data_IF_110850314683
#
_entry.id   IF_110850314683
#
_cell.length_a   1.000
_cell.length_b   1.000
_cell.length_c   1.000
_cell.angle_alpha   90.00
_cell.angle_beta   90.00
_cell.angle_gamma   90.00
#
_symmetry.space_group_name_H-M   'P 1'
#
loop_
_entity.id
_entity.type
_entity.pdbx_description
1 polymer ?
#
# COMPACT_ATOMS: atom_id res chain seq x y z
N UNK A 1 -42.50 22.23 45.33
CA UNK A 1 -42.48 21.27 46.53
C UNK A 1 -43.92 20.50 46.44
N UNK A 2 -44.24 19.26 44.89
CA UNK A 2 -45.40 18.98 44.98
C UNK A 2 -44.96 17.55 45.00
N UNK A 3 -45.52 16.47 45.93
CA UNK A 3 -44.87 14.99 45.73
C UNK A 3 -45.19 14.00 44.76
N UNK A 4 -44.15 13.04 44.36
CA UNK A 4 -44.38 12.33 43.35
C UNK A 4 -45.19 11.34 44.07
N UNK A 5 -45.99 10.38 43.11
CA UNK A 5 -46.61 8.56 43.73
C UNK A 5 -45.19 8.12 43.43
N UNK A 6 -45.37 6.74 44.27
CA UNK A 6 -44.41 5.43 44.18
C UNK A 6 -45.81 4.61 43.67
N UNK A 7 -44.99 3.36 42.68
CA UNK A 7 -45.20 2.59 42.41
C UNK A 7 -45.30 1.54 42.94
N UNK A 8 -46.23 0.38 43.47
CA UNK A 8 -46.03 -0.91 43.83
C UNK A 8 -45.68 -1.98 42.76
N UNK A 9 -45.09 -2.58 43.41
CA UNK A 9 -44.04 -3.88 42.67
C UNK A 9 -44.89 -5.20 43.02
N UNK A 10 -45.93 -5.65 42.00
CA UNK A 10 -46.22 -6.97 42.66
C UNK A 10 -45.98 -8.13 40.97
N UNK A 11 -45.39 -8.99 40.72
CA UNK A 11 -45.09 -9.96 40.25
C UNK A 11 -45.91 -10.74 40.10
N UNK A 12 -47.01 -11.67 39.37
CA UNK A 12 -47.65 -12.57 39.68
C UNK A 12 -47.01 -13.86 38.53
N UNK A 13 -46.54 -15.09 38.80
CA UNK A 13 -46.58 -15.64 38.04
C UNK A 13 -47.93 -16.76 36.85
N UNK A 14 -48.06 -16.82 35.63
CA UNK A 14 -49.30 -17.15 34.96
C UNK A 14 -48.52 -18.69 34.89
N UNK A 15 -49.37 -20.27 34.58
CA UNK A 15 -48.59 -21.27 34.56
C UNK A 15 -49.07 -21.52 32.88
N UNK A 16 -48.13 -21.81 32.18
CA UNK A 16 -48.44 -22.36 30.70
C UNK A 16 -48.74 -23.95 31.11
N UNK A 17 -50.04 -24.48 29.82
CA UNK A 17 -50.56 -25.12 29.88
C UNK A 17 -50.01 -25.86 28.46
N UNK A 18 -49.83 -27.08 28.59
CA UNK A 18 -49.19 -27.80 27.45
C UNK A 18 -50.37 -28.34 26.44
N UNK A 19 -50.19 -28.33 25.02
CA UNK A 19 -50.95 -29.04 24.36
C UNK A 19 -49.89 -29.96 23.31
N UNK A 20 -50.34 -31.16 23.51
CA UNK A 20 -49.04 -31.78 22.39
C UNK A 20 -49.86 -32.12 21.01
N UNK A 21 -48.94 -31.89 20.17
CA UNK A 21 -49.13 -31.89 18.23
C UNK A 21 -48.02 -32.49 18.11
N UNK A 22 -47.87 -33.75 17.98
CA UNK A 22 -47.35 -35.11 17.24
C UNK A 22 -47.69 -34.44 15.38
N UNK A 23 -46.58 -33.84 14.89
CA UNK A 23 -46.27 -34.57 13.38
C UNK A 23 -45.25 -34.93 12.91
N UNK A 24 -45.03 -35.98 12.66
CA UNK A 24 -44.16 -37.04 12.02
C UNK A 24 -43.39 -36.67 10.74
N UNK A 25 -42.49 -36.04 10.46
CA UNK A 25 -41.45 -35.65 9.06
C UNK A 25 -39.82 -36.18 8.96
N UNK A 26 -40.25 -36.81 8.00
CA UNK A 26 -38.72 -37.80 8.00
C UNK A 26 -37.40 -37.26 7.63
N UNK A 27 -36.14 -37.26 8.43
CA UNK A 27 -34.98 -36.82 8.13
C UNK A 27 -34.74 -37.04 6.98
N UNK A 28 -34.11 -35.84 5.98
CA UNK A 28 -33.42 -36.49 5.26
C UNK A 28 -31.73 -35.80 5.34
N UNK A 29 -30.85 -36.49 5.63
CA UNK A 29 -29.29 -36.37 5.80
C UNK A 29 -28.92 -34.93 5.37
N UNK A 30 -29.03 -33.65 5.73
CA UNK A 30 -27.73 -32.96 6.11
C UNK A 30 -26.62 -33.06 6.26
N UNK A 31 -25.22 -33.05 5.41
CA UNK A 31 -23.92 -33.31 5.99
C UNK A 31 -23.42 -31.83 6.15
N UNK A 32 -22.45 -32.47 7.22
CA UNK A 32 -22.08 -31.46 8.25
C UNK A 32 -21.37 -30.22 8.35
N UNK A 33 -21.81 -29.71 8.48
CA UNK A 33 -20.65 -28.31 9.25
C UNK A 33 -20.61 -28.25 9.96
N UNK A 34 -19.17 -28.78 10.01
CA UNK A 34 -18.35 -28.47 11.61
C UNK A 34 -18.23 -27.45 12.33
N UNK A 35 -19.19 -27.21 13.18
CA UNK A 35 -19.33 -26.38 14.14
C UNK A 35 -18.19 -26.45 15.18
N UNK A 36 -16.85 -25.56 14.92
CA UNK A 36 -15.63 -25.85 15.95
C UNK A 36 -16.81 -25.41 17.58
N UNK A 37 -16.51 -25.98 18.35
CA UNK A 37 -17.22 -26.26 19.43
C UNK A 37 -16.04 -25.57 20.25
N UNK A 38 -14.88 -24.40 19.92
CA UNK A 38 -13.96 -24.04 21.06
C UNK A 38 -14.85 -23.03 21.87
N UNK A 39 -14.70 -23.33 23.32
CA UNK A 39 -15.85 -22.12 24.25
C UNK A 39 -14.68 -20.83 24.28
N UNK A 40 -15.59 -19.74 23.52
CA UNK A 40 -14.98 -18.38 23.54
C UNK A 40 -14.24 -17.74 24.85
N UNK A 41 -12.99 -18.31 24.86
CA UNK A 41 -12.46 -17.58 26.04
C UNK A 41 -12.42 -16.17 26.25
N UNK A 42 -13.11 -15.70 27.05
CA UNK A 42 -13.07 -14.06 27.30
C UNK A 42 -11.10 -13.69 27.07
N UNK A 43 -10.94 -12.24 26.57
CA UNK A 43 -9.79 -11.70 25.97
C UNK A 43 -9.13 -11.15 27.83
N UNK A 44 -8.53 -11.92 28.63
CA UNK A 44 -7.99 -11.07 29.71
C UNK A 44 -7.38 -9.81 29.62
N UNK A 45 -8.14 -8.84 30.24
CA UNK A 45 -7.97 -7.48 29.86
C UNK A 45 -6.51 -7.18 30.73
N UNK A 46 -5.29 -7.54 30.35
CA UNK A 46 -4.01 -7.56 31.53
C UNK A 46 -4.27 -5.74 32.00
N UNK A 47 -3.55 -5.75 33.40
CA UNK A 47 -3.82 -4.01 33.62
C UNK A 47 -2.38 -3.61 32.32
N UNK A 48 -2.51 -2.12 32.35
CA UNK A 48 -1.85 -1.36 31.14
C UNK A 48 -0.37 -1.59 31.07
N UNK A 49 -0.17 -1.62 32.69
CA UNK A 49 1.37 -1.87 33.41
C UNK A 49 2.12 -2.49 32.90
N UNK A 50 2.08 -3.99 31.93
CA UNK A 50 2.48 -5.00 31.90
C UNK A 50 4.02 -4.83 30.91
N UNK A 51 4.68 -3.70 31.04
CA UNK A 51 6.35 -3.98 30.18
C UNK A 51 6.97 -5.22 30.81
N UNK A 52 6.27 -6.18 29.42
CA UNK A 52 6.42 -7.41 28.94
C UNK A 52 8.24 -7.14 28.42
N UNK A 53 9.10 -8.02 28.16
CA UNK A 53 10.34 -7.88 27.16
C UNK A 53 9.14 -7.74 25.63
N UNK A 54 10.02 -6.81 25.17
CA UNK A 54 9.82 -6.74 23.51
C UNK A 54 9.05 -7.74 22.91
N UNK A 55 8.21 -7.84 22.23
CA UNK A 55 7.82 -8.81 21.40
C UNK A 55 9.05 -9.41 20.36
N UNK A 56 9.12 -10.65 20.28
CA UNK A 56 10.24 -10.97 19.43
C UNK A 56 9.90 -10.98 18.14
N UNK A 57 10.79 -10.19 17.28
CA UNK A 57 11.23 -9.46 15.75
C UNK A 57 10.25 -10.89 15.10
N UNK A 58 9.16 -10.25 14.23
CA UNK A 58 8.62 -11.39 13.59
C UNK A 58 9.47 -12.51 12.34
N UNK A 59 9.20 -13.66 12.86
CA UNK A 59 10.18 -14.61 11.84
C UNK A 59 9.76 -14.52 10.65
N UNK A 60 10.90 -14.26 9.65
CA UNK A 60 10.66 -14.71 8.01
C UNK A 60 9.98 -15.71 7.60
N UNK A 61 8.86 -15.96 6.80
CA UNK A 61 8.24 -17.23 6.28
C UNK A 61 9.41 -17.91 5.60
N UNK A 62 9.10 -19.35 5.74
CA UNK A 62 9.82 -20.50 5.61
C UNK A 62 10.38 -20.23 4.19
N UNK A 63 8.73 -19.92 3.34
CA UNK A 63 9.15 -19.72 1.64
C UNK A 63 10.47 -18.61 1.41
N UNK A 64 10.23 -17.21 2.19
CA UNK A 64 11.30 -16.21 2.26
C UNK A 64 12.87 -16.95 2.37
N UNK A 65 13.05 -17.50 3.13
CA UNK A 65 14.38 -18.30 3.74
C UNK A 65 14.64 -18.71 2.19
N UNK A 66 13.38 -20.08 2.06
CA UNK A 66 13.74 -21.14 0.67
C UNK A 66 14.61 -20.01 -0.41
N UNK A 67 13.68 -18.88 -0.78
CA UNK A 67 13.97 -18.48 -1.67
C UNK A 67 15.64 -17.60 -1.84
N UNK A 68 15.54 -16.86 -0.63
CA UNK A 68 16.97 -16.38 -0.38
C UNK A 68 18.15 -17.63 -0.61
N UNK A 69 17.85 -18.85 0.07
CA UNK A 69 19.05 -19.54 -0.42
C UNK A 69 19.07 -20.14 -1.71
N UNK A 70 17.68 -20.60 -2.49
CA UNK A 70 17.79 -20.57 -4.07
C UNK A 70 18.44 -20.02 -4.53
N UNK A 71 18.08 -18.57 -3.84
CA UNK A 71 19.40 -17.37 -4.77
C UNK A 71 20.69 -17.56 -4.20
N UNK A 72 21.08 -17.59 -3.20
CA UNK A 72 22.46 -17.79 -2.64
C UNK A 72 23.02 -18.78 -3.28
N UNK A 73 22.27 -20.26 -3.19
CA UNK A 73 22.99 -21.72 -4.37
C UNK A 73 23.04 -21.05 -5.90
N UNK A 74 22.01 -19.97 -6.63
CA UNK A 74 22.39 -19.88 -7.91
C UNK A 74 23.84 -18.89 -8.36
N UNK A 75 23.75 -17.95 -6.72
CA UNK A 75 25.02 -17.08 -6.83
C UNK A 75 26.34 -18.19 -6.78
N UNK A 76 26.48 -18.61 -5.63
CA UNK A 76 27.23 -19.72 -6.00
C UNK A 76 27.24 -20.62 -6.82
N UNK A 77 27.01 -21.07 -7.63
CA UNK A 77 26.92 -22.01 -8.90
C UNK A 77 28.05 -20.99 -9.88
N UNK A 78 27.02 -19.63 -10.18
CA UNK A 78 27.53 -18.32 -11.02
C UNK A 78 28.77 -18.39 -10.88
N UNK A 79 29.32 -17.68 -9.13
CA UNK A 79 30.71 -17.87 -8.78
C UNK A 79 31.57 -19.13 -9.42
N UNK A 80 30.99 -20.37 -8.67
CA UNK A 80 32.07 -21.37 -9.47
C UNK A 80 32.31 -21.99 -11.04
N UNK A 81 31.15 -21.39 -11.82
CA UNK A 81 30.83 -21.32 -13.23
C UNK A 81 31.80 -20.51 -13.76
N UNK A 82 32.01 -18.83 -13.18
CA UNK A 82 33.22 -18.06 -13.56
C UNK A 82 34.44 -18.33 -13.22
N UNK A 83 34.68 -19.24 -12.04
CA UNK A 83 35.97 -19.25 -11.48
C UNK A 83 36.69 -20.67 -12.43
N UNK A 84 35.45 -21.43 -13.00
CA UNK A 84 35.82 -22.69 -13.69
C UNK A 84 36.22 -22.07 -15.25
N UNK A 85 35.50 -21.11 -15.92
CA UNK A 85 36.11 -20.42 -16.85
C UNK A 85 37.10 -19.72 -17.02
N UNK A 86 37.61 -19.22 -16.19
CA UNK A 86 39.34 -18.32 -15.52
C UNK A 86 40.16 -19.31 -15.50
N UNK A 87 40.14 -20.77 -14.94
CA UNK A 87 40.94 -22.10 -15.05
C UNK A 87 41.21 -22.86 -15.99
N UNK A 88 40.74 -22.96 -17.18
CA UNK A 88 41.35 -23.40 -18.48
C UNK A 88 41.54 -22.92 -19.51
N UNK A 89 43.32 -22.84 -19.82
CA UNK A 89 43.69 -22.48 -20.29
C UNK A 89 43.20 -22.51 -22.04
N UNK A 90 43.58 -21.46 -22.47
CA UNK A 90 42.83 -21.22 -24.15
C UNK A 90 44.03 -19.91 -23.99
N UNK A 91 45.32 -20.52 -25.33
CA UNK A 91 46.05 -19.37 -25.88
C UNK A 91 45.71 -18.46 -26.92
N UNK A 92 44.85 -17.26 -26.46
CA UNK A 92 44.08 -16.38 -27.41
C UNK A 92 44.62 -14.76 -27.14
N UNK A 93 45.41 -14.34 -27.03
CA UNK A 93 45.87 -13.04 -27.33
C UNK A 93 44.55 -11.94 -27.62
N UNK A 94 43.41 -11.76 -26.98
CA UNK A 94 42.61 -11.01 -27.42
C UNK A 94 42.28 -10.59 -25.66
N UNK A 95 42.41 -9.58 -25.68
CA UNK A 95 42.15 -8.68 -24.15
C UNK A 95 40.36 -8.82 -24.19
N UNK A 96 40.16 -10.08 -23.03
CA UNK A 96 38.47 -10.07 -23.35
C UNK A 96 38.12 -9.74 -21.91
N UNK A 97 38.25 -7.87 -21.62
CA UNK A 97 37.70 -7.44 -20.51
C UNK A 97 36.44 -7.83 -20.02
N UNK A 98 36.68 -8.60 -18.74
CA UNK A 98 35.95 -9.18 -17.75
C UNK A 98 35.46 -8.71 -16.72
N UNK A 99 33.71 -7.78 -17.82
CA UNK A 99 33.15 -7.37 -16.92
C UNK A 99 32.96 -7.08 -15.31
N UNK A 100 33.62 -6.35 -14.70
CA UNK A 100 33.79 -6.78 -13.31
C UNK A 100 32.36 -6.40 -12.69
N UNK A 101 31.86 -6.07 -13.45
CA UNK A 101 29.94 -5.76 -12.34
C UNK A 101 29.20 -6.62 -12.37
N UNK A 102 29.74 -8.21 -13.04
CA UNK A 102 28.66 -9.26 -13.20
C UNK A 102 29.04 -10.51 -11.72
N UNK A 103 29.68 -9.84 -11.19
CA UNK A 103 29.77 -10.43 -9.67
C UNK A 103 29.41 -9.69 -8.26
N UNK A 104 28.87 -9.95 -7.06
CA UNK A 104 28.92 -9.25 -6.05
C UNK A 104 30.48 -9.29 -5.54
N UNK A 105 30.97 -7.74 -5.17
CA UNK A 105 32.32 -7.41 -4.94
C UNK A 105 31.91 -7.22 -3.07
N UNK A 106 31.31 -7.38 -2.46
CA UNK A 106 31.27 -7.11 -1.31
C UNK A 106 30.63 -8.15 -0.26
N UNK A 107 31.13 -8.13 1.04
CA UNK A 107 30.29 -9.09 1.78
C UNK A 107 29.81 -8.80 2.81
N UNK A 108 29.79 -7.99 3.38
CA UNK A 108 29.17 -7.21 4.64
C UNK A 108 28.77 -6.09 4.28
N UNK A 109 27.64 -5.79 4.70
CA UNK A 109 26.83 -4.61 4.31
C UNK A 109 26.24 -4.26 6.06
N UNK A 110 26.39 -3.06 6.01
CA UNK A 110 25.92 -1.90 7.51
C UNK A 110 26.01 -0.38 7.29
N UNK A 111 24.74 -0.31 7.83
CA UNK A 111 24.50 1.50 8.76
C UNK A 111 25.81 2.01 9.61
N UNK A 112 26.03 3.11 9.27
CA UNK A 112 27.27 4.15 9.80
C UNK A 112 26.77 4.76 10.50
N UNK A 113 26.23 5.22 10.74
CA UNK A 113 25.80 6.73 11.82
C UNK A 113 26.69 7.97 11.54
N UNK A 114 26.57 8.96 10.94
CA UNK A 114 27.48 10.43 10.70
C UNK A 114 27.16 11.10 11.17
N UNK A 115 27.36 12.63 10.71
CA UNK A 115 27.14 14.30 11.57
C UNK A 115 25.36 14.12 10.48
N UNK A 116 25.56 14.29 9.21
CA UNK A 116 24.45 14.40 8.48
C UNK A 116 23.71 13.10 8.16
N UNK A 117 23.62 12.29 9.06
CA UNK A 117 22.32 10.81 9.43
C UNK A 117 22.94 9.58 9.03
N UNK A 118 22.39 8.84 8.38
CA UNK A 118 22.99 7.40 8.30
C UNK A 118 23.64 7.24 6.76
N UNK A 119 24.53 6.30 6.77
CA UNK A 119 25.21 5.66 5.30
C UNK A 119 25.27 4.70 5.34
N UNK A 120 25.18 3.73 3.95
CA UNK A 120 25.17 2.17 4.10
C UNK A 120 26.63 2.09 3.32
N UNK A 121 27.26 1.31 4.03
CA UNK A 121 28.44 0.74 3.77
C UNK A 121 28.68 -0.40 3.40
N UNK A 122 29.07 -1.16 2.41
CA UNK A 122 29.52 -2.27 1.24
C UNK A 122 30.72 -2.44 2.17
N UNK A 123 31.69 -3.46 2.75
CA UNK A 123 32.45 -3.13 3.20
C UNK A 123 33.34 -2.22 3.99
N UNK A 124 34.07 -1.80 3.30
CA UNK A 124 34.63 -0.53 3.73
C UNK A 124 34.29 0.93 2.98
N UNK A 125 33.47 0.71 1.75
CA UNK A 125 32.85 1.34 0.83
C UNK A 125 31.44 2.29 0.65
N UNK A 126 30.95 3.42 1.28
CA UNK A 126 30.26 3.96 1.07
C UNK A 126 29.26 3.58 -0.74
N UNK A 127 27.99 3.29 0.02
CA UNK A 127 26.88 3.49 -1.43
C UNK A 127 26.79 4.44 -1.73
N UNK A 128 26.46 4.45 -3.69
CA UNK A 128 26.82 6.00 -4.05
C UNK A 128 25.42 6.21 -4.97
N UNK A 129 25.02 6.86 -4.93
CA UNK A 129 24.19 7.34 -6.59
C UNK A 129 24.75 7.26 -7.55
N UNK A 130 23.83 7.31 -8.78
CA UNK A 130 24.43 7.47 -10.22
C UNK A 130 25.09 7.95 -10.45
N UNK A 131 24.76 9.82 -9.75
CA UNK A 131 25.80 10.98 -9.69
C UNK A 131 27.20 10.87 -9.17
N UNK A 132 27.22 10.13 -8.54
CA UNK A 132 28.60 9.75 -7.71
C UNK A 132 28.57 9.83 -6.51
N UNK A 133 27.61 10.80 -5.81
CA UNK A 133 27.25 11.08 -4.52
C UNK A 133 27.34 10.46 -3.75
N UNK A 134 27.12 10.69 -1.70
CA UNK A 134 27.21 9.56 -1.52
C UNK A 134 25.87 9.44 -0.55
N UNK A 135 25.27 8.41 -0.98
CA UNK A 135 23.44 8.31 -0.06
C UNK A 135 23.82 8.22 1.11
N UNK A 136 22.93 9.65 1.72
CA UNK A 136 23.22 10.11 3.40
C UNK A 136 21.66 10.13 3.63
N UNK A 137 21.26 9.43 4.13
CA UNK A 137 19.60 9.02 4.63
C UNK A 137 19.44 9.97 5.86
N UNK A 138 18.29 11.41 6.11
CA UNK A 138 18.16 12.10 7.37
C UNK A 138 18.59 10.78 8.38
N UNK A 139 18.57 11.68 9.39
CA UNK A 139 18.93 10.78 11.48
C UNK A 139 17.68 10.55 11.47
N UNK A 140 16.55 10.88 11.06
CA UNK A 140 15.21 11.09 11.26
C UNK A 140 14.41 9.89 10.83
N UNK A 141 14.77 9.02 10.06
CA UNK A 141 14.61 7.98 9.04
C UNK A 141 15.65 6.72 9.39
N UNK A 142 15.34 5.84 10.56
CA UNK A 142 16.52 5.31 10.65
C UNK A 142 16.09 3.60 10.14
N UNK A 143 14.28 3.44 9.67
CA UNK A 143 14.09 2.69 9.26
C UNK A 143 14.40 2.35 8.00
N UNK A 144 14.71 3.44 7.46
CA UNK A 144 14.54 3.69 5.79
C UNK A 144 16.60 3.45 5.80
N UNK A 145 17.21 3.52 6.64
CA UNK A 145 18.64 2.84 6.19
C UNK A 145 19.15 1.39 6.49
N UNK A 146 18.32 0.66 7.15
CA UNK A 146 18.21 -0.26 8.03
C UNK A 146 17.86 -0.99 6.30
N UNK A 147 16.32 -1.00 6.22
CA UNK A 147 15.68 -1.49 4.70
C UNK A 147 16.74 -1.02 3.35
N UNK A 148 17.53 -0.14 3.46
CA UNK A 148 18.32 0.11 2.16
C UNK A 148 19.52 -1.10 2.60
N UNK A 149 20.26 -1.27 3.83
CA UNK A 149 21.09 -1.99 4.30
C UNK A 149 20.73 -3.45 3.97
N UNK A 150 19.24 -3.80 4.02
CA UNK A 150 19.06 -5.22 3.79
C UNK A 150 18.70 -5.69 1.95
N UNK A 151 18.28 -4.45 1.62
CA UNK A 151 18.32 -4.59 -0.09
C UNK A 151 19.46 -4.28 -0.61
N UNK A 152 20.47 -4.55 0.01
CA UNK A 152 21.87 -4.27 -0.70
C UNK A 152 22.30 -5.48 -0.47
N UNK A 153 21.99 -6.20 0.78
CA UNK A 153 22.90 -7.69 1.24
C UNK A 153 21.66 -8.97 0.69
N UNK A 154 20.99 -8.25 0.10
CA UNK A 154 20.19 -9.46 -0.15
C UNK A 154 20.65 -9.53 -2.18
N UNK A 155 21.36 -8.59 -2.76
CA UNK A 155 21.50 -8.82 -3.77
C UNK A 155 22.89 -9.78 -3.52
N UNK A 156 22.69 -10.78 -5.34
CA UNK A 156 23.19 -11.88 -5.80
C UNK A 156 24.76 -11.18 -6.36
N UNK A 157 24.44 -10.02 -7.01
CA UNK A 157 25.43 -9.98 -7.99
C UNK A 157 25.38 -7.95 -8.05
N UNK A 158 26.60 -7.70 -8.33
CA UNK A 158 26.16 -5.75 -8.85
C UNK A 158 25.78 -5.38 -9.72
N UNK A 159 25.31 -6.32 -10.61
CA UNK A 159 24.31 -6.18 -11.96
C UNK A 159 22.97 -6.03 -11.55
N UNK A 160 22.86 -6.60 -10.04
CA UNK A 160 21.54 -6.53 -9.44
C UNK A 160 21.03 -5.41 -9.32
N UNK A 161 21.89 -4.64 -8.80
CA UNK A 161 21.95 -3.31 -8.51
C UNK A 161 21.78 -2.02 -9.64
N UNK A 162 21.72 -2.63 -10.74
CA UNK A 162 21.11 -1.72 -11.97
C UNK A 162 19.81 -1.79 -11.80
N UNK A 163 19.14 -3.23 -11.38
CA UNK A 163 18.27 -3.16 -11.80
C UNK A 163 16.77 -2.48 -10.64
N UNK A 164 16.40 -1.28 -10.69
CA UNK A 164 15.15 -0.70 -10.28
C UNK A 164 14.29 -1.20 -8.95
N UNK A 165 13.99 -2.58 -9.60
CA UNK A 165 12.68 -3.85 -9.19
C UNK A 165 13.61 -4.00 -7.92
N UNK A 166 14.76 -4.90 -7.49
CA UNK A 166 15.70 -5.24 -7.34
C UNK A 166 16.66 -3.98 -5.83
N UNK A 167 16.59 -2.70 -6.47
CA UNK A 167 16.70 -1.96 -5.72
C UNK A 167 15.40 -0.74 -4.82
N UNK A 168 14.73 -0.78 -4.77
CA UNK A 168 13.54 0.04 -4.87
C UNK A 168 13.71 1.76 -4.12
N UNK A 169 14.01 0.88 -2.60
CA UNK A 169 14.17 2.31 -1.98
C UNK A 169 15.89 2.88 -2.02
N UNK A 170 16.67 2.36 -2.42
CA UNK A 170 17.93 2.96 -2.81
C UNK A 170 17.42 3.71 -4.21
N UNK A 171 17.34 3.60 -5.23
CA UNK A 171 16.51 4.38 -6.00
C UNK A 171 15.84 5.70 -5.52
N UNK A 172 14.58 5.01 -5.09
CA UNK A 172 13.76 6.08 -4.42
C UNK A 172 14.11 7.12 -3.65
N UNK A 173 15.07 6.79 -2.71
CA UNK A 173 16.05 7.57 -1.77
C UNK A 173 16.96 8.55 -2.42
N UNK A 174 17.98 8.11 -3.51
CA UNK A 174 18.26 8.92 -4.80
C UNK A 174 17.50 9.80 -5.12
N UNK A 175 16.10 9.54 -6.02
CA UNK A 175 15.27 10.56 -6.07
C UNK A 175 14.97 11.63 -5.44
N UNK A 176 14.93 11.38 -3.84
CA UNK A 176 14.72 12.50 -2.74
C UNK A 176 15.87 13.22 -2.50
N UNK A 177 16.95 12.91 -2.58
CA UNK A 177 18.45 14.08 -2.45
C UNK A 177 18.62 14.47 -4.05
N UNK A 178 18.05 14.28 -4.87
CA UNK A 178 18.26 14.72 -6.41
C UNK A 178 17.11 16.18 -6.38
N UNK A 179 15.85 16.01 -5.57
CA UNK A 179 15.46 16.71 -6.19
C UNK A 179 15.67 17.75 -4.36
N UNK A 180 16.54 17.21 -3.60
CA UNK A 180 17.14 17.75 -2.31
C UNK A 180 17.65 18.79 -2.72
N UNK A 181 18.63 18.43 -3.56
CA UNK A 181 20.07 19.15 -4.22
C UNK A 181 19.42 20.57 -5.10
N UNK A 182 18.93 20.04 -6.01
CA UNK A 182 18.35 20.92 -7.31
C UNK A 182 17.49 21.82 -6.19
N UNK A 183 16.73 22.04 -5.44
CA UNK A 183 15.74 22.63 -4.08
C UNK A 183 17.28 23.66 -3.98
N UNK A 184 18.22 23.05 -2.70
CA UNK A 184 18.88 23.64 -2.65
C UNK A 184 20.38 24.59 -3.68
N UNK A 185 20.43 23.78 -4.21
CA UNK A 185 20.84 25.06 -5.48
C UNK A 185 19.96 25.95 -5.92
N UNK A 186 18.59 26.37 -5.71
CA UNK A 186 17.63 27.44 -6.27
C UNK A 186 17.21 26.90 -7.53
N UNK A 187 17.23 25.84 -7.94
CA UNK A 187 16.57 25.18 -9.14
C UNK A 187 15.03 24.42 -8.68
N UNK A 188 14.83 24.36 -9.65
CA UNK A 188 12.96 23.64 -9.78
C UNK A 188 12.89 22.78 -10.30
N UNK A 189 13.50 22.68 -11.13
CA UNK A 189 13.20 21.69 -12.85
C UNK A 189 12.57 20.20 -12.45
N UNK A 190 13.22 19.64 -11.47
CA UNK A 190 12.57 18.19 -10.90
C UNK A 190 11.37 18.00 -10.47
N UNK A 191 11.05 19.60 -9.59
CA UNK A 191 10.12 19.62 -8.87
C UNK A 191 8.68 20.06 -9.89
N UNK A 192 8.95 21.02 -10.49
CA UNK A 192 8.16 21.27 -11.61
C UNK A 192 7.49 19.83 -12.52
N UNK A 193 8.52 19.46 -12.71
CA UNK A 193 7.93 18.42 -13.74
C UNK A 193 7.39 17.37 -12.97
N UNK A 194 7.80 16.95 -11.71
CA UNK A 194 6.75 15.98 -11.08
C UNK A 194 5.33 16.83 -10.71
N UNK A 195 5.25 17.82 -10.30
CA UNK A 195 3.84 18.72 -10.17
C UNK A 195 2.77 18.79 -11.63
N UNK A 196 3.91 18.61 -12.75
CA UNK A 196 3.02 18.99 -13.96
C UNK A 196 2.56 17.49 -14.22
N UNK A 197 2.90 16.54 -13.46
CA UNK A 197 2.94 15.18 -14.06
C UNK A 197 1.68 15.26 -12.90
N UNK A 198 2.11 15.25 -11.82
CA UNK A 198 0.61 14.77 -10.54
C UNK A 198 -0.48 15.31 -11.29
N UNK A 199 -0.54 16.65 -11.79
CA UNK A 199 -1.83 17.39 -12.20
C UNK A 199 -2.01 16.65 -12.95
N UNK A 200 -1.58 15.78 -14.51
CA UNK A 200 -2.33 14.93 -15.17
C UNK A 200 -3.19 14.33 -14.71
N UNK A 201 -2.42 13.43 -13.37
CA UNK A 201 -2.92 12.52 -13.02
C UNK A 201 -4.31 12.76 -11.56
N UNK A 202 -4.33 14.25 -11.34
CA UNK A 202 -5.92 14.56 -10.57
C UNK A 202 -6.78 14.67 -11.56
N UNK A 203 -6.59 15.12 -12.73
CA UNK A 203 -7.83 15.18 -14.17
C UNK A 203 -8.01 13.68 -14.16
N UNK A 204 -7.55 12.64 -14.32
CA UNK A 204 -8.40 11.49 -14.88
C UNK A 204 -7.76 10.45 -13.43
N UNK A 205 -8.07 11.14 -12.31
CA UNK A 205 -7.71 10.41 -10.90
C UNK A 205 -8.56 9.24 -10.84
N UNK A 206 -7.69 7.83 -10.78
CA UNK A 206 -8.96 6.62 -10.26
C UNK A 206 -10.31 6.93 -9.37
N UNK A 207 -10.41 7.62 -8.44
CA UNK A 207 -10.93 7.73 -7.45
C UNK A 207 -12.43 8.66 -7.83
N UNK A 208 -11.93 9.46 -9.34
CA UNK A 208 -13.01 10.42 -9.75
C UNK A 208 -13.67 9.68 -10.40
N UNK A 209 -13.35 8.55 -11.40
CA UNK A 209 -13.60 8.17 -12.77
C UNK A 209 -14.85 7.17 -12.23
N UNK A 210 -15.86 7.41 -12.37
CA UNK A 210 -16.74 6.35 -11.57
C UNK A 210 -17.76 5.74 -12.96
N UNK A 211 -18.01 4.69 -12.66
CA UNK A 211 -19.21 3.66 -13.38
C UNK A 211 -20.51 4.33 -13.73
N UNK A 212 -21.25 4.48 -14.70
CA UNK A 212 -21.95 5.11 -15.14
C UNK A 212 -23.38 4.66 -14.32
N UNK A 213 -24.18 5.53 -13.78
CA UNK A 213 -25.51 5.13 -12.53
C UNK A 213 -26.53 4.07 -13.41
N UNK A 214 -26.14 4.54 -14.83
CA UNK A 214 -27.23 3.21 -16.30
C UNK A 214 -26.11 2.66 -16.53
N UNK A 215 -25.82 1.21 -15.99
CA UNK A 215 -25.58 0.07 -16.92
C UNK A 215 -26.42 -0.54 -18.16
N UNK A 216 -26.32 -0.14 -19.55
CA UNK A 216 -26.91 -0.97 -20.18
C UNK A 216 -27.26 -2.18 -20.35
N UNK A 217 -25.92 -3.09 -19.89
CA UNK A 217 -25.96 -4.61 -19.92
C UNK A 217 -26.45 -4.93 -18.50
N UNK A 218 -26.65 -4.34 -17.62
CA UNK A 218 -27.06 -4.86 -16.02
C UNK A 218 -28.29 -4.82 -16.48
N UNK A 219 -29.38 -4.62 -17.41
CA UNK A 219 -31.22 -4.54 -17.79
C UNK A 219 -31.43 -5.78 -18.50
N UNK A 220 -30.66 -6.76 -18.79
CA UNK A 220 -31.04 -8.01 -19.08
C UNK A 220 -30.73 -9.39 -18.08
N UNK A 221 -30.66 -8.41 -16.78
CA UNK A 221 -30.96 -9.96 -15.64
C UNK A 221 -31.63 -10.14 -14.69
N UNK A 222 -32.78 -9.00 -14.74
CA UNK A 222 -33.89 -8.74 -14.52
C UNK A 222 -35.36 -8.20 -14.83
N UNK A 223 -35.40 -8.52 -16.60
CA UNK A 223 -36.47 -8.17 -17.00
C UNK A 223 -37.28 -9.53 -17.67
N UNK A 224 -37.34 -10.71 -16.40
CA UNK A 224 -37.80 -11.43 -17.02
C UNK A 224 -39.18 -11.39 -15.77
N UNK A 225 -40.22 -10.67 -15.88
CA UNK A 225 -41.25 -10.53 -15.19
C UNK A 225 -41.79 -12.02 -14.52
N UNK A 226 -41.51 -13.14 -15.18
CA UNK A 226 -41.98 -14.41 -14.45
C UNK A 226 -41.33 -15.55 -13.71
N UNK A 227 -39.78 -14.35 -13.12
CA UNK A 227 -38.50 -15.09 -13.03
C UNK A 227 -38.99 -14.41 -11.19
N UNK A 228 -40.18 -13.61 -11.02
CA UNK A 228 -40.07 -12.92 -9.86
C UNK A 228 -41.28 -13.41 -8.67
N UNK A 229 -41.64 -14.87 -9.13
CA UNK A 229 -42.45 -15.51 -7.93
C UNK A 229 -41.41 -16.52 -7.04
N UNK A 230 -41.56 -15.81 -5.85
CA UNK A 230 -40.43 -16.86 -4.73
C UNK A 230 -39.25 -16.79 -4.82
N UNK A 231 -38.64 -15.71 -4.52
CA UNK A 231 -37.45 -15.45 -4.16
C UNK A 231 -36.91 -14.63 -2.75
N UNK A 232 -36.55 -14.75 -2.01
CA UNK A 232 -36.33 -13.95 -0.48
C UNK A 232 -35.87 -12.42 -0.84
N UNK A 233 -36.45 -12.10 0.36
CA UNK A 233 -36.02 -10.49 0.47
C UNK A 233 -34.40 -10.38 0.21
N UNK A 234 -33.99 -10.08 -1.23
CA UNK A 234 -32.49 -10.55 -1.28
C UNK A 234 -32.27 -9.06 -1.49
N UNK A 235 -30.84 -9.09 -0.53
CA UNK A 235 -30.52 -7.91 -0.76
C UNK A 235 -29.81 -7.30 -2.08
N UNK A 236 -30.30 -6.00 -2.15
CA UNK A 236 -30.06 -5.36 -3.73
C UNK A 236 -28.43 -5.47 -3.53
N UNK A 237 -27.88 -6.06 -5.15
CA UNK A 237 -26.61 -6.59 -5.33
C UNK A 237 -25.77 -4.74 -5.25
N UNK A 238 -24.81 -4.34 -4.74
CA UNK A 238 -24.34 -3.37 -4.50
C UNK A 238 -23.84 -2.85 -6.15
N UNK A 239 -24.01 -2.22 -6.40
CA UNK A 239 -23.33 -1.84 -8.00
C UNK A 239 -21.48 -1.36 -7.43
N UNK A 240 -20.91 -1.47 -8.82
CA UNK A 240 -19.57 -1.16 -8.98
C UNK A 240 -19.43 0.61 -8.36
N UNK A 241 -20.36 1.37 -9.30
CA UNK A 241 -20.56 2.72 -8.84
C UNK A 241 -20.81 3.17 -7.21
N UNK A 242 -21.48 1.70 -6.88
CA UNK A 242 -21.99 2.42 -5.32
C UNK A 242 -20.63 2.38 -4.35
N UNK A 243 -20.05 1.09 -4.45
CA UNK A 243 -18.91 0.46 -4.12
C UNK A 243 -17.50 1.83 -4.67
N UNK A 244 -17.06 2.61 -5.50
CA UNK A 244 -16.62 3.23 -5.94
C UNK A 244 -16.46 4.37 -4.92
N UNK A 245 -17.81 5.04 -5.46
CA UNK A 245 -18.42 6.34 -4.26
C UNK A 245 -18.00 6.18 -2.73
N UNK A 246 -18.34 4.46 -1.74
CA UNK A 246 -18.41 4.48 -0.79
C UNK A 246 -16.66 4.95 -0.85
N UNK A 247 -15.50 3.88 -1.32
CA UNK A 247 -14.36 3.71 -1.32
C UNK A 247 -13.68 5.28 -1.13
N UNK A 248 -14.25 6.32 -2.12
CA UNK A 248 -13.76 7.76 -2.79
C UNK A 248 -14.03 8.74 -1.78
N UNK A 249 -15.15 8.45 -0.97
CA UNK A 249 -15.83 9.26 0.06
C UNK A 249 -15.12 9.78 1.44
N UNK A 250 -14.35 8.89 1.95
CA UNK A 250 -13.93 9.06 3.01
C UNK A 250 -12.45 9.88 2.82
N UNK A 251 -11.89 9.26 1.88
CA UNK A 251 -10.82 9.86 1.53
C UNK A 251 -10.66 11.31 0.54
N UNK A 252 -11.66 11.25 0.16
CA UNK A 252 -12.26 13.27 -0.25
C UNK A 252 -12.17 13.91 0.65
N UNK A 253 -13.35 13.50 1.62
CA UNK A 253 -13.52 14.44 2.99
C UNK A 253 -12.42 14.51 3.30
N UNK A 254 -11.72 13.69 4.22
CA UNK A 254 -10.83 13.66 4.64
C UNK A 254 -9.30 14.73 3.96
N UNK A 255 -9.07 14.48 2.68
CA UNK A 255 -8.21 15.52 2.10
C UNK A 255 -9.15 17.13 2.03
N UNK A 256 -10.08 17.21 1.49
CA UNK A 256 -10.89 18.30 2.40
C UNK A 256 -11.10 18.98 3.08
N UNK A 257 -10.72 18.15 3.93
CA UNK A 257 -11.20 18.71 5.71
C UNK A 257 -9.57 19.27 5.89
N UNK A 258 -8.84 18.47 5.99
CA UNK A 258 -7.57 18.68 6.66
C UNK A 258 -6.87 18.71 5.91
N UNK A 259 -6.33 18.68 4.66
CA UNK A 259 -5.29 19.39 3.42
C UNK A 259 -5.43 20.09 2.56
N UNK A 260 -6.41 19.97 2.11
CA UNK A 260 -6.84 21.19 1.79
C UNK A 260 -8.76 21.82 1.96
N UNK A 261 -8.47 22.83 2.55
CA UNK A 261 -9.73 23.32 3.65
C UNK A 261 -10.76 24.62 2.72
N UNK A 262 -11.64 24.13 2.08
CA UNK A 262 -12.12 24.70 1.25
C UNK A 262 -12.04 24.69 -0.20
N UNK A 263 -12.26 23.81 -0.95
CA UNK A 263 -12.06 23.12 -2.04
C UNK A 263 -13.18 22.54 -2.38
N UNK A 264 -13.32 22.31 -3.86
CA UNK A 264 -14.58 20.91 -4.28
C UNK A 264 -13.69 20.22 -4.86
N UNK A 265 -13.68 19.14 -4.78
CA UNK A 265 -13.56 17.85 -5.79
C UNK A 265 -14.38 16.85 -6.51
N UNK A 266 -14.31 17.36 -7.72
CA UNK A 266 -15.49 17.11 -8.70
C UNK A 266 -15.17 15.41 -9.52
N UNK A 267 -15.79 14.40 -9.63
CA UNK A 267 -15.99 13.27 -10.77
C UNK A 267 -15.47 13.89 -11.82
N UNK A 268 -14.10 12.70 -12.17
CA UNK A 268 -13.80 13.24 -13.15
C UNK A 268 -14.59 13.17 -14.96
N UNK A 269 -15.27 11.75 -14.52
CA UNK A 269 -16.20 11.51 -15.96
C UNK A 269 -17.45 11.69 -15.70
N UNK A 270 -18.51 12.63 -16.56
CA UNK A 270 -19.98 12.78 -16.38
C UNK A 270 -20.54 11.27 -17.55
N UNK A 271 -21.74 11.10 -17.16
CA UNK A 271 -22.78 9.70 -17.09
C UNK A 271 -22.52 9.06 -18.70
N UNK A 272 -22.41 10.07 -19.63
CA UNK A 272 -22.25 9.94 -21.10
C UNK A 272 -21.23 10.28 -21.63
N UNK A 273 -19.98 10.92 -21.03
CA UNK A 273 -18.32 11.22 -21.92
C UNK A 273 -17.79 10.13 -21.03
N UNK A 274 -16.76 9.72 -22.09
CA UNK A 274 -15.79 9.13 -21.58
C UNK A 274 -14.34 10.45 -21.21
N UNK A 275 -15.08 11.08 -21.51
CA UNK A 275 -13.59 12.65 -21.35
C UNK A 275 -13.87 13.24 -20.08
N UNK A 276 -12.45 13.90 -19.54
CA UNK A 276 -12.38 14.06 -18.35
C UNK A 276 -12.83 15.78 -18.41
N UNK A 277 -14.00 16.12 -17.38
CA UNK A 277 -14.38 17.39 -16.91
C UNK A 277 -13.14 17.80 -15.77
N UNK A 278 -12.45 18.89 -16.47
CA UNK A 278 -11.76 19.98 -15.32
C UNK A 278 -12.02 19.88 -13.86
N UNK A 279 -11.21 20.07 -13.24
CA UNK A 279 -11.32 20.51 -11.95
C UNK A 279 -12.01 22.11 -12.00
N UNK A 280 -12.45 22.49 -10.74
CA UNK A 280 -12.44 24.30 -10.23
C UNK A 280 -10.96 24.33 -10.47
N UNK A 281 -11.01 25.77 -11.31
CA UNK A 281 -9.33 26.38 -11.02
C UNK A 281 -8.80 26.76 -9.65
N UNK A 282 -9.50 27.17 -8.78
CA UNK A 282 -8.88 27.45 -7.53
C UNK A 282 -9.00 25.78 -6.44
N UNK A 283 -9.66 24.86 -6.79
CA UNK A 283 -8.93 23.65 -6.63
C UNK A 283 -7.36 23.26 -6.88
N UNK A 284 -7.27 23.39 -8.59
CA UNK A 284 -6.07 22.85 -9.28
C UNK A 284 -4.83 24.13 -8.30
N UNK A 285 -5.37 24.91 -8.35
CA UNK A 285 -3.81 25.82 -8.06
C UNK A 285 -3.73 25.85 -6.32
N UNK A 286 -5.09 25.23 -5.56
CA UNK A 286 -4.44 24.88 -4.01
C UNK A 286 -3.46 23.59 -4.05
N UNK A 287 -4.20 22.41 -5.06
CA UNK A 287 -3.36 21.38 -5.04
C UNK A 287 -2.16 21.48 -5.22
N UNK A 288 -2.08 22.09 -6.67
CA UNK A 288 -0.99 22.36 -7.32
C UNK A 288 0.13 23.07 -6.18
N UNK A 289 0.00 24.11 -5.48
CA UNK A 289 0.47 24.93 -4.72
C UNK A 289 1.08 23.59 -3.16
N UNK A 290 -0.09 22.90 -3.10
CA UNK A 290 0.48 22.05 -1.88
C UNK A 290 1.25 21.34 -2.20
N UNK A 291 1.30 20.04 -3.73
CA UNK A 291 2.73 19.23 -4.17
C UNK A 291 3.51 19.99 -4.48
N UNK A 292 3.88 21.77 -4.77
CA UNK A 292 4.90 22.31 -4.92
C UNK A 292 5.10 22.48 -3.93
N UNK A 293 4.70 22.72 -2.37
CA UNK A 293 5.54 23.07 -1.16
C UNK A 293 5.69 21.55 -0.57
N UNK A 294 5.71 20.47 -1.09
CA UNK A 294 5.97 19.08 -0.33
C UNK A 294 7.60 19.48 0.11
N UNK A 295 8.12 18.93 1.35
CA UNK A 295 9.69 18.46 1.06
C UNK A 295 9.85 17.21 0.02
N UNK A 296 11.19 17.09 -0.05
CA UNK A 296 11.75 16.24 -0.99
C UNK A 296 11.49 15.28 -1.31
N UNK A 297 11.43 14.57 0.41
CA UNK A 297 11.49 12.87 0.77
C UNK A 297 9.43 12.33 0.14
N UNK A 298 8.65 13.92 0.91
CA UNK A 298 7.09 13.80 0.46
C UNK A 298 6.88 13.62 -0.76
N UNK A 299 7.98 14.69 -1.45
CA UNK A 299 7.23 14.69 -2.74
C UNK A 299 7.53 13.40 -3.84
N UNK A 300 8.96 12.74 -3.21
CA UNK A 300 9.41 11.49 -4.06
C UNK A 300 8.45 10.22 -3.68
N UNK A 301 7.83 10.88 -2.43
CA UNK A 301 6.74 9.52 -2.14
C UNK A 301 5.24 9.39 -2.27
N UNK A 302 5.23 11.02 -2.98
CA UNK A 302 3.94 11.17 -3.51
C UNK A 302 4.19 10.69 -4.78
N UNK A 303 5.04 11.09 -5.49
CA UNK A 303 5.24 10.98 -6.97
C UNK A 303 5.07 9.16 -7.13
N UNK A 304 5.95 8.28 -6.23
CA UNK A 304 5.87 7.09 -6.28
C UNK A 304 4.30 6.34 -5.83
N UNK A 305 3.24 6.68 -4.83
CA UNK A 305 2.15 6.62 -4.71
C UNK A 305 1.50 7.00 -5.72
N UNK A 306 1.59 7.90 -6.20
CA UNK A 306 0.48 8.30 -7.78
C UNK A 306 1.31 7.43 -8.82
N UNK A 307 2.06 7.13 -8.74
CA UNK A 307 2.14 5.96 -9.97
C UNK A 307 2.02 4.67 -9.81
N UNK A 308 2.15 4.33 -8.48
CA UNK A 308 1.65 3.26 -8.28
C UNK A 308 0.12 2.93 -7.70
N UNK A 309 -0.68 3.97 -8.14
CA UNK A 309 -2.16 4.09 -7.65
C UNK A 309 -2.93 4.47 -8.58
N UNK A 310 -2.20 5.30 -9.82
CA UNK A 310 -2.66 6.40 -11.04
C UNK A 310 -3.64 7.47 -10.02
N UNK A 311 -3.75 7.12 -8.87
CA UNK A 311 -3.93 8.65 -7.86
C UNK A 311 -4.04 9.54 -7.25
N UNK A 312 -3.75 10.72 -7.51
CA UNK A 312 -3.17 11.50 -6.88
C UNK A 312 -3.94 11.49 -5.07
N UNK A 313 -5.05 11.65 -5.31
CA UNK A 313 -5.85 11.76 -4.01
C UNK A 313 -5.61 10.10 -3.02
N UNK A 314 -5.44 9.07 -3.39
CA UNK A 314 -4.82 8.28 -2.89
C UNK A 314 -3.58 8.26 -2.51
N UNK A 315 -2.73 8.45 -2.89
CA UNK A 315 -1.46 8.87 -2.81
C UNK A 315 -1.15 10.08 -1.93
N UNK A 316 -1.66 11.18 -1.94
CA UNK A 316 -1.86 12.39 -1.02
C UNK A 316 -2.42 12.08 0.15
N UNK A 317 -3.77 10.72 0.61
CA UNK A 317 -3.96 10.64 1.81
C UNK A 317 -3.28 9.83 2.57
N UNK A 318 -2.04 8.97 1.76
CA UNK A 318 -1.19 7.89 1.67
C UNK A 318 -0.48 8.66 2.58
N UNK A 319 0.47 9.38 1.64
CA UNK A 319 1.39 10.57 2.29
C UNK A 319 1.47 11.10 3.26
N UNK A 320 -0.18 11.73 3.57
CA UNK A 320 -0.33 12.83 4.93
C UNK A 320 -0.55 11.39 6.09
N UNK A 321 -0.49 10.27 5.83
CA UNK A 321 -1.03 9.44 7.44
C UNK A 321 0.33 8.63 7.90
N UNK A 322 1.54 8.60 6.73
CA UNK A 322 2.96 7.84 7.00
C UNK A 322 4.23 8.68 7.19
N UNK A 323 4.18 9.83 6.22
CA UNK A 323 4.82 11.02 6.28
C UNK A 323 4.94 11.74 8.20
N UNK A 324 6.38 11.45 8.21
CA UNK A 324 6.39 12.87 9.54
C UNK A 324 6.27 14.17 9.83
N UNK A 325 6.36 14.45 8.61
CA UNK A 325 5.80 16.04 8.20
C UNK A 325 4.42 16.46 8.30
N UNK A 326 3.18 15.46 8.54
CA UNK A 326 2.12 15.55 9.06
C UNK A 326 1.72 15.03 10.55
N UNK A 327 2.58 15.05 11.30
CA UNK A 327 2.09 14.81 12.67
C UNK A 327 0.64 14.85 13.02
N UNK A 328 0.81 16.72 12.95
CA UNK A 328 -0.25 17.41 13.46
C UNK A 328 -1.86 17.19 12.59
N UNK A 329 -1.83 16.43 11.35
CA UNK A 329 -2.79 15.99 10.73
C UNK A 329 -3.44 14.52 10.90
N UNK A 330 -2.89 13.76 11.46
CA UNK A 330 -2.82 12.29 11.27
C UNK A 330 -3.73 12.62 13.20
N UNK A 331 -5.09 11.21 13.14
CA UNK A 331 -5.12 11.12 14.13
C UNK A 331 -4.82 10.65 15.63
N UNK A 332 -5.06 10.88 16.49
CA UNK A 332 -4.33 10.55 17.78
C UNK A 332 -4.88 8.95 17.97
N UNK A 333 -3.57 7.81 17.63
CA UNK A 333 -4.07 6.57 17.63
C UNK A 333 -3.36 6.02 16.94
N UNK A 334 -4.56 4.51 16.52
CA UNK A 334 -4.20 3.84 14.65
C UNK A 334 -4.71 4.42 13.80
N UNK A 335 -3.54 4.38 12.96
CA UNK A 335 -3.06 4.64 11.49
C UNK A 335 -4.43 3.91 11.22
N UNK A 336 -5.31 4.62 10.28
CA UNK A 336 -6.32 4.27 9.95
C UNK A 336 -6.36 4.15 8.18
N UNK A 337 -5.67 4.47 7.56
CA UNK A 337 -5.29 4.61 5.80
C UNK A 337 -3.72 3.85 5.92
N UNK A 338 -3.42 2.20 5.91
CA UNK A 338 -2.97 1.51 5.64
C UNK A 338 -2.61 1.18 4.45
N UNK A 339 -1.24 0.27 3.87
CA UNK A 339 -1.16 -0.13 2.97
C UNK A 339 -2.77 -0.84 2.21
N UNK A 340 -2.93 -1.72 3.29
CA UNK A 340 -4.11 -2.40 2.63
C UNK A 340 -5.13 -1.72 1.80
N UNK A 341 -5.74 -0.62 2.61
CA UNK A 341 -6.41 0.36 2.25
C UNK A 341 -6.28 1.26 1.14
N UNK A 342 -4.77 1.79 1.30
CA UNK A 342 -4.71 2.51 -0.16
C UNK A 342 -4.68 1.50 -1.15
N UNK A 343 -4.53 0.16 -0.99
CA UNK A 343 -4.40 -0.61 -2.41
C UNK A 343 -5.44 -1.38 -2.98
N UNK A 344 -6.67 -1.86 -1.98
CA UNK A 344 -7.97 -1.73 -2.21
C UNK A 344 -8.30 -0.59 -2.84
N UNK A 345 -8.32 0.80 -2.62
CA UNK A 345 -8.45 1.80 -3.33
C UNK A 345 -8.42 2.04 -4.89
N UNK A 346 -7.00 1.55 -4.80
CA UNK A 346 -6.29 1.64 -6.11
C UNK A 346 -6.76 0.24 -7.05
N UNK A 347 -7.46 -0.63 -6.67
CA UNK A 347 -7.64 -1.66 -7.03
C UNK A 347 -8.93 -2.36 -7.49
N UNK A 348 -9.82 -1.40 -6.79
CA UNK A 348 -11.08 -1.65 -6.57
C UNK A 348 -11.79 -2.33 -7.69
N UNK A 349 -11.81 -1.75 -9.04
CA UNK A 349 -12.58 -1.91 -10.19
C UNK A 349 -12.10 -3.48 -10.43
N UNK A 350 -10.65 -3.63 -10.45
CA UNK A 350 -10.06 -4.85 -10.76
C UNK A 350 -10.74 -6.16 -9.71
N UNK A 351 -10.39 -5.65 -8.78
CA UNK A 351 -11.23 -6.32 -7.13
C UNK A 351 -12.64 -6.93 -7.55
N UNK A 352 -13.27 -6.53 -7.90
CA UNK A 352 -15.05 -6.42 -8.28
C UNK A 352 -14.92 -7.18 -9.55
N UNK A 353 -14.02 -7.22 -10.58
CA UNK A 353 -13.99 -7.90 -11.66
C UNK A 353 -13.36 -9.15 -11.94
N UNK A 354 -12.85 -8.89 -10.87
CA UNK A 354 -12.07 -10.59 -10.57
C UNK A 354 -13.01 -11.98 -9.58
N UNK A 355 -13.54 -10.96 -8.36
CA UNK A 355 -14.36 -11.37 -7.96
C UNK A 355 -15.88 -11.94 -9.00
N UNK A 356 -16.09 -11.57 -9.99
CA UNK A 356 -17.36 -11.71 -10.93
C UNK A 356 -16.99 -12.99 -11.80
N UNK A 357 -15.67 -12.83 -12.23
CA UNK A 357 -15.15 -13.55 -13.83
C UNK A 357 -14.22 -14.11 -13.34
N UNK A 358 -13.54 -13.94 -12.52
CA UNK A 358 -11.88 -14.96 -11.85
C UNK A 358 -10.83 -14.19 -11.93
N UNK A 359 -10.15 -14.70 -11.24
CA UNK A 359 -8.41 -14.26 -12.01
C UNK A 359 -8.17 -14.61 -13.06
N UNK A 360 -7.48 -14.01 -13.03
CA UNK A 360 -5.98 -14.27 -14.04
C UNK A 360 -4.52 -14.19 -13.67
N UNK A 361 -4.05 -15.26 -13.51
CA UNK A 361 -2.94 -15.64 -13.13
C UNK A 361 -1.50 -15.33 -13.77
N UNK A 362 -0.56 -14.82 -13.06
CA UNK A 362 0.53 -14.13 -13.63
C UNK A 362 0.27 -12.70 -13.93
N UNK A 363 -0.94 -12.20 -13.89
CA UNK A 363 -1.37 -10.72 -14.34
C UNK A 363 -2.14 -10.01 -12.57
N UNK A 364 -3.27 -10.24 -12.21
CA UNK A 364 -3.89 -9.59 -11.64
C UNK A 364 -3.01 -9.62 -10.36
N UNK A 365 -2.58 -10.83 -9.38
CA UNK A 365 -2.34 -11.28 -8.42
C UNK A 365 -0.87 -11.02 -8.48
N UNK A 366 0.02 -10.74 -9.35
CA UNK A 366 1.25 -10.05 -9.60
C UNK A 366 1.01 -8.43 -8.98
N UNK A 367 0.16 -7.70 -9.87
CA UNK A 367 -0.31 -6.29 -10.06
C UNK A 367 -0.81 -5.87 -8.68
N UNK A 368 -1.09 -6.93 -7.67
CA UNK A 368 -2.25 -6.80 -6.51
C UNK A 368 -1.06 -6.87 -5.59
N UNK A 369 0.17 -7.92 -5.65
CA UNK A 369 1.39 -7.79 -4.67
C UNK A 369 2.49 -6.73 -5.11
N UNK A 370 2.36 -6.10 -6.27
CA UNK A 370 3.32 -5.25 -6.68
C UNK A 370 2.80 -3.47 -6.15
N UNK A 371 1.45 -3.57 -6.65
CA UNK A 371 1.19 -2.30 -5.76
C UNK A 371 1.32 -2.00 -4.22
N UNK A 372 1.10 -2.86 -3.32
CA UNK A 372 1.25 -3.28 -1.82
C UNK A 372 2.19 -3.07 -2.03
N UNK A 373 3.76 -3.80 -2.07
CA UNK A 373 4.79 -3.35 -2.35
C UNK A 373 5.58 -2.05 -2.82
N UNK A 374 5.15 -1.57 -3.57
CA UNK A 374 5.08 0.44 -4.09
C UNK A 374 4.67 0.97 -2.71
N UNK A 375 3.71 1.25 -2.20
CA UNK A 375 3.23 1.61 -1.07
C UNK A 375 3.96 1.22 0.27
N UNK A 376 4.15 0.16 0.07
CA UNK A 376 5.43 -0.34 1.80
C UNK A 376 6.70 0.70 1.12
N UNK A 377 7.10 0.95 -0.03
CA UNK A 377 8.44 2.14 -0.18
C UNK A 377 8.26 2.87 0.09
N UNK A 378 6.79 3.20 -0.30
CA UNK A 378 6.71 5.01 0.53
C UNK A 378 6.92 5.20 2.04
N UNK A 379 6.31 4.60 2.18
CA UNK A 379 6.13 4.26 4.17
C UNK A 379 7.24 4.22 4.93
N UNK A 380 8.33 3.52 4.18
CA UNK A 380 9.89 3.78 4.28
C UNK A 380 10.61 4.91 4.24
N UNK A 381 10.24 5.42 3.16
CA UNK A 381 10.74 6.84 2.77
C UNK A 381 10.32 8.00 3.81
N UNK A 382 8.93 8.02 3.96
CA UNK A 382 8.41 9.04 4.87
C UNK A 382 7.94 9.66 6.18
N UNK A 383 8.31 8.19 6.56
CA UNK A 383 7.87 7.87 7.84
C UNK A 383 9.68 7.73 8.20
N UNK A 384 9.20 8.68 9.72
CA UNK A 384 10.46 8.94 10.25
C UNK A 384 10.37 9.20 12.06
N UNK A 385 11.18 9.85 12.50
CA UNK A 385 11.29 9.61 13.93
C UNK A 385 11.29 11.22 14.95
N UNK A 386 11.53 12.24 13.89
CA UNK A 386 10.80 13.53 13.92
C UNK A 386 9.49 13.69 14.73
N UNK A 387 9.69 14.00 16.26
CA UNK A 387 8.48 14.43 16.88
C UNK A 387 7.44 15.71 16.62
#
# INVERSE_FOLDING_TARGET
MKPFPRIPSTLNPRPLSRLSGAVLCTPLRSQYAHVHSSSAKAAVAHPITVRGPPPKPPSPSPEFLERIERRKKQSELIQHGNIAESGQGSSSTTTTESKPLRRRFWKDVHVKEVDDGYQIFLDSRPVRTPEKKILTIPSSKPHLAHAIALEWDLLVSAQQALKQHLIPLTSLTARAQDIASEDAAGQSTIREQIVVSMMRYLETDTLLSWAPEKNFYDSHLHNDPEASGQGLKGEKEESLRDLQIRTARPIIDFLTTKVWPGIEIRPALQENSILPSPQLPLTMEVIRGWIYGLPAYELAGLERGVLASKSLLVAARFVVEWSEQFRDLQAEGRRTFGIEKAAEASTLEVTWQTDKWGEVEDTHDVDKEDVRRQFGSVVLLVSGERR
#
